data_IF_932535724811
#
_entry.id   IF_932535724811
#
_cell.length_a   1.000
_cell.length_b   1.000
_cell.length_c   1.000
_cell.angle_alpha   90.00
_cell.angle_beta   90.00
_cell.angle_gamma   90.00
#
_symmetry.space_group_name_H-M   'P 1'
#
loop_
_entity.id
_entity.type
_entity.pdbx_description
1 polymer ?
#
# COMPACT_ATOMS: atom_id res chain seq x y z
N UNK A 1 -40.07 10.44 -14.19
CA UNK A 1 -38.77 9.93 -14.50
C UNK A 1 -37.78 11.04 -14.00
N UNK A 2 -37.85 10.92 -12.95
CA UNK A 2 -37.25 12.39 -12.33
C UNK A 2 -35.84 11.64 -11.02
N UNK A 3 -36.59 10.82 -10.38
CA UNK A 3 -35.74 10.22 -8.90
C UNK A 3 -34.96 8.96 -9.27
N UNK A 4 -34.68 8.52 -10.86
CA UNK A 4 -33.71 7.41 -10.97
C UNK A 4 -32.39 8.27 -11.01
N UNK A 5 -32.16 9.47 -10.98
CA UNK A 5 -30.62 9.80 -11.81
C UNK A 5 -29.34 9.89 -10.35
N UNK A 6 -31.03 10.45 -9.57
CA UNK A 6 -29.78 10.68 -7.98
C UNK A 6 -28.82 9.67 -7.51
N UNK A 7 -29.42 8.28 -8.23
CA UNK A 7 -28.76 6.91 -7.63
C UNK A 7 -27.22 6.53 -8.28
N UNK A 8 -27.06 7.48 -9.41
CA UNK A 8 -26.09 6.95 -9.97
C UNK A 8 -24.85 7.45 -9.72
N UNK A 9 -25.05 8.93 -8.79
CA UNK A 9 -23.52 9.30 -8.25
C UNK A 9 -23.09 8.84 -7.29
N UNK A 10 -23.97 8.28 -6.40
CA UNK A 10 -23.18 7.27 -5.22
C UNK A 10 -22.16 6.31 -5.12
N UNK A 11 -22.52 5.57 -6.84
CA UNK A 11 -21.31 4.58 -7.24
C UNK A 11 -20.31 4.98 -6.99
N UNK A 12 -20.04 6.40 -7.68
CA UNK A 12 -18.57 6.41 -8.35
C UNK A 12 -17.65 6.87 -7.15
N UNK A 13 -18.25 7.43 -6.25
CA UNK A 13 -16.93 7.66 -5.13
C UNK A 13 -16.16 6.75 -4.16
N UNK A 14 -16.58 5.40 -4.44
CA UNK A 14 -15.88 3.94 -3.77
C UNK A 14 -14.56 3.93 -4.79
N UNK A 15 -14.80 3.85 -6.32
CA UNK A 15 -13.46 3.52 -7.22
C UNK A 15 -12.18 4.50 -6.70
N UNK A 16 -12.48 5.28 -6.37
CA UNK A 16 -11.29 6.69 -5.87
C UNK A 16 -10.58 6.64 -4.98
N UNK A 17 -11.11 5.59 -4.13
CA UNK A 17 -10.33 4.96 -3.08
C UNK A 17 -9.35 3.87 -3.55
N UNK A 18 -9.54 3.16 -4.00
CA UNK A 18 -8.49 2.55 -4.97
C UNK A 18 -7.31 3.33 -5.48
N UNK A 19 -7.01 4.16 -5.52
CA UNK A 19 -6.30 5.44 -6.42
C UNK A 19 -5.52 5.73 -5.84
N UNK A 20 -4.44 5.22 -4.21
CA UNK A 20 -4.16 5.81 -3.65
C UNK A 20 -3.85 5.33 -2.66
N UNK A 21 -3.91 3.77 -2.77
CA UNK A 21 -2.49 2.91 -1.75
C UNK A 21 -1.08 2.61 -2.09
N UNK A 22 -0.24 2.91 -1.86
CA UNK A 22 0.73 3.09 -2.38
C UNK A 22 1.24 1.29 -2.08
N UNK A 23 2.02 0.19 -2.61
CA UNK A 23 2.20 -0.96 -2.13
C UNK A 23 3.92 -1.17 -2.26
N UNK A 24 4.56 -1.41 -1.18
CA UNK A 24 5.83 -1.70 -1.28
C UNK A 24 6.10 -3.18 -0.60
N UNK A 25 7.36 -3.75 -1.27
CA UNK A 25 7.70 -5.19 -1.24
C UNK A 25 9.21 -4.70 -0.72
N UNK A 26 9.32 -5.12 0.83
CA UNK A 26 10.35 -4.98 1.55
C UNK A 26 11.28 -6.78 1.49
N UNK A 27 12.56 -6.53 1.19
CA UNK A 27 13.35 -7.21 1.36
C UNK A 27 14.39 -7.38 2.54
N UNK A 28 15.08 -8.36 2.96
CA UNK A 28 16.25 -8.55 4.25
C UNK A 28 17.32 -9.74 3.35
N UNK A 29 18.29 -9.12 3.22
CA UNK A 29 19.43 -10.12 2.80
C UNK A 29 20.33 -10.36 4.24
N UNK A 30 20.05 -11.88 4.78
CA UNK A 30 20.58 -12.36 5.42
C UNK A 30 22.22 -12.28 5.49
N UNK A 31 23.10 -12.99 6.01
CA UNK A 31 24.71 -12.71 6.43
C UNK A 31 25.23 -14.02 5.75
N UNK A 32 24.09 -14.81 5.26
CA UNK A 32 24.31 -16.08 4.47
C UNK A 32 24.12 -15.93 3.10
N UNK A 33 23.82 -15.18 2.68
CA UNK A 33 23.15 -14.42 1.13
C UNK A 33 21.86 -14.96 0.80
N UNK A 34 21.06 -15.48 1.82
CA UNK A 34 19.43 -15.94 1.59
C UNK A 34 18.65 -14.62 1.88
N UNK A 35 18.04 -14.12 1.04
CA UNK A 35 17.42 -12.87 0.65
C UNK A 35 15.68 -13.23 1.03
N UNK A 36 15.22 -13.02 1.90
CA UNK A 36 14.06 -12.90 2.37
C UNK A 36 13.25 -11.74 2.29
N UNK A 37 12.20 -12.30 1.18
CA UNK A 37 10.65 -11.76 0.83
C UNK A 37 10.21 -11.33 2.00
N UNK A 38 9.79 -10.15 2.17
CA UNK A 38 7.91 -9.87 3.01
C UNK A 38 6.97 -9.49 2.23
N UNK A 39 5.81 -10.28 2.37
CA UNK A 39 4.73 -9.89 2.23
C UNK A 39 4.55 -8.46 1.22
N UNK A 40 4.04 -8.07 0.63
CA UNK A 40 3.95 -6.53 -0.36
C UNK A 40 3.33 -5.98 0.91
N UNK A 41 3.33 -4.97 1.67
CA UNK A 41 2.39 -4.30 2.07
C UNK A 41 1.73 -2.99 1.77
N UNK A 42 0.62 -2.69 1.72
CA UNK A 42 -0.43 -1.64 1.10
C UNK A 42 -0.76 -0.69 1.93
N UNK A 43 -0.46 0.51 1.98
CA UNK A 43 -0.91 1.10 3.13
C UNK A 43 -1.42 2.84 2.20
N UNK A 44 -1.84 3.59 3.52
CA UNK A 44 -1.73 5.03 2.96
C UNK A 44 -1.38 6.14 4.03
N UNK A 45 -1.18 7.22 3.15
CA UNK A 45 -0.67 8.25 4.19
C UNK A 45 0.40 7.94 5.56
N UNK A 46 0.10 8.23 6.74
CA UNK A 46 1.09 7.91 8.33
C UNK A 46 1.16 6.66 7.85
N UNK A 47 0.25 5.75 8.15
CA UNK A 47 0.16 4.37 8.44
C UNK A 47 1.27 3.70 7.44
N UNK A 48 1.63 3.84 6.17
CA UNK A 48 2.28 3.57 5.11
C UNK A 48 3.70 4.20 5.75
N UNK A 49 4.11 5.18 6.23
CA UNK A 49 5.34 5.68 6.39
C UNK A 49 5.81 4.88 7.46
N UNK A 50 5.34 5.00 8.62
CA UNK A 50 5.53 4.32 9.86
C UNK A 50 5.77 3.16 9.99
N UNK A 51 5.37 2.46 8.53
CA UNK A 51 5.43 0.82 8.11
C UNK A 51 6.93 0.92 7.42
N UNK A 52 7.68 1.41 6.74
CA UNK A 52 8.25 1.59 5.56
C UNK A 52 9.53 2.09 6.54
N UNK A 53 9.48 3.01 7.22
CA UNK A 53 10.46 3.37 8.44
C UNK A 53 11.38 2.62 9.13
N UNK A 54 9.84 2.35 9.69
CA UNK A 54 9.97 0.24 10.49
C UNK A 54 10.17 -0.45 9.67
N UNK A 55 10.64 -0.90 8.75
CA UNK A 55 11.53 -1.67 8.12
C UNK A 55 13.13 -1.20 7.50
N UNK A 56 13.06 -0.39 6.91
CA UNK A 56 14.10 -0.05 6.98
C UNK A 56 15.06 0.26 8.22
N UNK A 57 14.47 0.97 9.23
CA UNK A 57 15.10 0.68 10.56
C UNK A 57 15.98 -0.27 11.38
N UNK A 58 15.09 -1.47 10.68
CA UNK A 58 14.93 -2.81 10.85
C UNK A 58 16.18 -3.65 10.11
N UNK A 59 16.74 -2.67 9.08
CA UNK A 59 17.56 -2.81 7.97
C UNK A 59 17.17 -3.64 6.78
N UNK A 60 15.77 -3.58 6.43
CA UNK A 60 14.74 -3.93 5.08
C UNK A 60 15.15 -3.01 4.27
N UNK A 61 15.55 -3.74 2.95
CA UNK A 61 15.27 -3.11 1.73
C UNK A 61 13.96 -3.17 1.17
N UNK A 62 13.78 -1.66 1.12
CA UNK A 62 11.91 -1.49 0.52
C UNK A 62 11.89 -0.47 -0.71
N UNK A 63 10.90 -1.70 -1.91
CA UNK A 63 11.00 -0.86 -2.70
C UNK A 63 10.03 -0.61 -3.18
N UNK A 64 9.23 0.57 -3.24
CA UNK A 64 7.89 0.75 -3.66
C UNK A 64 7.69 0.24 -5.27
N UNK A 65 6.52 -0.79 -5.40
CA UNK A 65 5.73 -0.89 -6.45
C UNK A 65 5.06 -0.19 -7.69
#
# INVERSE_FOLDING_TARGET
>A
MKKLIYSAIIAGAIFSYAACKKCTTCTYTEGNGTVLTDSSFCGKGKVYKDQLEQHEKNGWICIEE
#
